data_IF_811361518498
#
_entry.id   IF_811361518498
#
_cell.length_a   1.000
_cell.length_b   1.000
_cell.length_c   1.000
_cell.angle_alpha   90.00
_cell.angle_beta   90.00
_cell.angle_gamma   90.00
#
_symmetry.space_group_name_H-M   'P 1'
#
loop_
_entity.id
_entity.type
_entity.pdbx_description
1 polymer ?
#
# COMPACT_ATOMS: atom_id res chain seq x y z
N UNK A 1 6.51 -13.33 -37.73
CA UNK A 1 6.22 -11.95 -36.89
C UNK A 1 6.56 -12.22 -35.46
N UNK A 2 7.09 -11.49 -35.27
CA UNK A 2 7.85 -11.17 -33.33
C UNK A 2 6.73 -10.55 -32.59
N UNK A 3 5.77 -11.50 -32.16
CA UNK A 3 5.06 -11.08 -31.04
C UNK A 3 5.73 -10.29 -29.89
N UNK A 4 5.71 -8.79 -30.06
CA UNK A 4 6.13 -7.88 -29.35
C UNK A 4 5.47 -7.93 -28.42
N UNK A 5 5.09 -9.33 -27.51
CA UNK A 5 4.35 -8.86 -26.11
C UNK A 5 5.31 -8.49 -24.80
N UNK A 6 4.61 -7.62 -23.83
CA UNK A 6 5.34 -7.13 -23.03
C UNK A 6 5.82 -8.28 -22.32
N UNK A 7 6.66 -8.60 -21.48
CA UNK A 7 6.85 -9.82 -20.63
C UNK A 7 6.47 -9.18 -19.11
N UNK A 8 5.74 -9.48 -18.18
CA UNK A 8 5.88 -8.89 -16.79
C UNK A 8 6.91 -9.95 -15.73
N UNK A 9 7.40 -8.43 -15.10
CA UNK A 9 8.44 -8.35 -14.30
C UNK A 9 8.37 -8.30 -13.28
N UNK A 10 9.54 -9.09 -12.21
CA UNK A 10 9.87 -8.15 -10.80
C UNK A 10 10.40 -7.88 -10.98
N UNK A 11 11.14 -6.39 -10.50
CA UNK A 11 11.94 -5.17 -10.42
C UNK A 11 12.24 -5.41 -8.94
N UNK A 12 13.88 -5.03 -8.32
CA UNK A 12 14.26 -4.60 -7.33
C UNK A 12 13.74 -3.12 -7.22
N UNK A 13 13.01 -2.95 -6.28
CA UNK A 13 12.68 -1.31 -5.85
C UNK A 13 13.75 0.00 -5.58
N UNK A 14 15.15 -1.24 -4.89
CA UNK A 14 16.39 -0.29 -4.37
C UNK A 14 17.41 -0.31 -5.80
N UNK A 15 17.28 -1.60 -6.33
CA UNK A 15 18.08 -1.55 -7.78
C UNK A 15 17.37 -2.21 -9.27
N UNK A 16 16.97 -1.15 -9.57
CA UNK A 16 16.60 -1.36 -10.58
C UNK A 16 17.34 -2.24 -11.81
N UNK A 17 18.75 -2.41 -12.12
CA UNK A 17 18.93 -4.11 -12.51
C UNK A 17 18.99 -5.16 -12.46
N UNK A 18 18.38 -4.92 -10.94
CA UNK A 18 18.08 -6.62 -10.62
C UNK A 18 16.32 -6.87 -10.85
N UNK A 19 16.23 -7.75 -11.99
CA UNK A 19 14.60 -7.96 -12.48
C UNK A 19 14.91 -9.68 -12.78
N UNK A 20 13.28 -10.09 -12.54
CA UNK A 20 12.77 -11.59 -12.31
C UNK A 20 11.80 -11.60 -13.88
N UNK A 21 12.41 -11.77 -15.03
CA UNK A 21 11.32 -12.19 -15.92
C UNK A 21 10.68 -13.07 -15.82
N UNK A 22 9.05 -13.36 -15.61
CA UNK A 22 8.31 -14.59 -15.76
C UNK A 22 8.67 -15.07 -17.43
N UNK A 23 8.15 -16.36 -17.18
CA UNK A 23 8.56 -17.24 -18.22
C UNK A 23 7.53 -16.83 -19.65
N UNK A 24 6.28 -17.21 -19.04
CA UNK A 24 4.59 -16.91 -19.59
C UNK A 24 4.12 -15.93 -18.64
N UNK A 25 3.26 -14.98 -19.19
CA UNK A 25 2.45 -13.83 -18.94
C UNK A 25 1.58 -14.90 -18.10
N UNK A 26 1.12 -14.32 -16.62
CA UNK A 26 -0.16 -14.82 -15.79
C UNK A 26 -1.47 -14.84 -17.02
N UNK A 27 -1.86 -15.57 -17.04
CA UNK A 27 -3.59 -15.54 -17.92
C UNK A 27 -4.40 -14.07 -16.96
N UNK A 28 -4.25 -14.52 -15.18
CA UNK A 28 -5.00 -13.52 -14.93
C UNK A 28 -4.04 -12.96 -13.42
N UNK A 29 -4.13 -11.61 -13.39
CA UNK A 29 -4.06 -11.73 -11.35
C UNK A 29 -4.86 -10.54 -10.99
N UNK A 30 -5.20 -10.63 -9.43
CA UNK A 30 -6.11 -10.17 -8.86
C UNK A 30 -5.55 -8.95 -7.48
N UNK A 31 -6.37 -8.02 -7.75
CA UNK A 31 -5.69 -6.82 -7.07
C UNK A 31 -6.49 -7.09 -5.79
N UNK A 32 -6.50 -7.05 -4.43
CA UNK A 32 -7.44 -6.77 -3.44
C UNK A 32 -7.12 -5.45 -2.82
N UNK A 33 -8.18 -4.92 -1.68
CA UNK A 33 -7.79 -4.26 -0.47
C UNK A 33 -9.17 -4.05 0.38
N UNK A 34 -8.89 -4.15 1.50
CA UNK A 34 -9.62 -4.26 2.54
C UNK A 34 -9.68 -2.74 3.47
N UNK A 35 -10.60 -2.03 3.83
CA UNK A 35 -11.15 -0.97 4.38
C UNK A 35 -12.20 -1.43 5.56
N UNK A 36 -11.54 -0.80 6.63
CA UNK A 36 -12.00 -1.39 8.10
C UNK A 36 -13.10 -0.41 8.43
N UNK A 37 -14.15 -1.09 8.89
CA UNK A 37 -15.02 0.34 9.46
C UNK A 37 -15.83 -0.64 10.90
N UNK A 38 -16.01 0.24 11.59
CA UNK A 38 -16.70 -0.10 12.99
C UNK A 38 -17.84 0.53 12.94
N UNK A 39 -18.57 -0.51 13.21
CA UNK A 39 -20.30 0.66 13.55
C UNK A 39 -20.17 0.91 14.94
N UNK A 40 -20.79 2.18 15.21
CA UNK A 40 -21.16 2.51 16.57
C UNK A 40 -22.11 2.30 16.78
N UNK A 41 -22.46 1.27 18.19
CA UNK A 41 -24.16 0.84 18.44
C UNK A 41 -24.19 1.74 19.47
N UNK A 42 -23.72 2.94 20.27
CA UNK A 42 -24.43 3.61 21.31
C UNK A 42 -25.70 4.22 20.93
N UNK A 43 -26.12 4.78 19.68
CA UNK A 43 -27.17 5.04 19.26
C UNK A 43 -28.44 4.17 18.98
N UNK A 44 -29.10 3.32 19.69
CA UNK A 44 -30.30 2.48 19.37
C UNK A 44 -31.47 3.32 18.70
N UNK A 45 -31.49 4.50 18.37
CA UNK A 45 -32.49 5.42 18.14
C UNK A 45 -32.36 5.29 16.37
N UNK A 46 -31.36 5.06 16.03
CA UNK A 46 -31.31 4.99 14.74
C UNK A 46 -31.61 3.69 13.32
N UNK A 47 -32.31 3.90 12.52
CA UNK A 47 -32.50 2.58 11.91
C UNK A 47 -31.29 2.27 11.44
N UNK A 48 -30.25 2.69 11.12
CA UNK A 48 -28.97 2.05 10.81
C UNK A 48 -28.03 3.14 11.25
N UNK A 49 -26.29 2.23 11.67
CA UNK A 49 -25.26 2.28 12.55
C UNK A 49 -24.29 3.31 11.98
N UNK A 50 -24.10 3.94 12.50
CA UNK A 50 -22.93 5.14 12.45
C UNK A 50 -21.56 4.13 11.97
N UNK A 51 -20.86 4.57 10.61
CA UNK A 51 -19.58 3.68 10.54
C UNK A 51 -18.54 4.68 10.97
N UNK A 52 -17.84 4.33 11.56
CA UNK A 52 -16.47 4.96 11.69
C UNK A 52 -15.33 4.52 10.86
N UNK A 53 -14.64 4.75 10.34
CA UNK A 53 -13.37 4.70 9.44
C UNK A 53 -12.22 4.37 10.66
N UNK A 54 -11.97 3.02 10.47
CA UNK A 54 -10.99 2.47 11.18
C UNK A 54 -9.48 2.56 10.51
N UNK A 55 -9.31 2.51 9.74
CA UNK A 55 -7.96 2.11 8.48
C UNK A 55 -8.11 1.18 7.00
N UNK A 56 -7.11 1.06 6.36
CA UNK A 56 -6.79 0.65 5.43
C UNK A 56 -6.28 -0.77 5.59
N UNK A 57 -6.08 -1.74 5.34
CA UNK A 57 -5.62 -3.27 5.12
C UNK A 57 -4.52 -2.81 3.98
N UNK A 58 -3.31 -3.64 4.01
CA UNK A 58 -2.28 -3.41 2.71
C UNK A 58 -3.02 -4.32 1.78
N UNK A 59 -3.03 -3.62 0.23
CA UNK A 59 -3.24 -3.84 -0.81
C UNK A 59 -2.34 -5.44 -0.90
N UNK A 60 -3.35 -6.43 -1.84
CA UNK A 60 -2.43 -7.44 -2.13
C UNK A 60 -2.93 -7.88 -3.28
N UNK A 61 -1.63 -8.66 -3.92
CA UNK A 61 -1.68 -8.74 -5.66
C UNK A 61 -1.30 -10.66 -5.26
N UNK A 62 -2.33 -10.96 -6.04
CA UNK A 62 -1.90 -12.48 -6.54
C UNK A 62 -2.16 -12.62 -7.56
N UNK A 63 -1.49 -13.92 -8.57
CA UNK A 63 -1.10 -14.49 -9.47
C UNK A 63 -1.00 -15.88 -9.70
N UNK A 64 -0.98 -16.52 -10.59
CA UNK A 64 -0.40 -17.71 -11.00
C UNK A 64 0.89 -17.43 -12.51
N UNK A 65 2.00 -17.98 -11.77
CA UNK A 65 3.13 -18.20 -13.14
C UNK A 65 3.15 -19.78 -13.44
N UNK A 66 3.41 -19.85 -14.95
CA UNK A 66 3.52 -20.97 -15.40
C UNK A 66 5.10 -20.66 -15.84
N UNK A 67 5.59 -22.37 -15.98
CA UNK A 67 6.76 -22.64 -16.05
C UNK A 67 6.54 -23.94 -17.28
N UNK A 68 7.65 -23.93 -18.57
CA UNK A 68 7.81 -25.49 -18.73
C UNK A 68 8.95 -25.18 -19.73
N UNK A 69 9.93 -26.44 -19.28
CA UNK A 69 11.55 -26.48 -19.62
C UNK A 69 11.02 -27.80 -20.45
N UNK A 70 9.94 -28.64 -21.18
CA UNK A 70 9.84 -29.84 -21.31
C UNK A 70 10.48 -30.21 -22.62
N UNK A 71 9.95 -29.09 -23.66
CA UNK A 71 11.08 -29.34 -24.93
C UNK A 71 12.39 -28.81 -25.16
N UNK A 72 12.95 -28.54 -23.84
CA UNK A 72 14.35 -28.08 -23.66
C UNK A 72 15.28 -29.03 -22.45
N UNK A 73 13.90 -30.30 -22.37
CA UNK A 73 14.46 -31.09 -21.25
C UNK A 73 15.14 -30.83 -19.67
N UNK A 74 15.50 -29.69 -19.79
CA UNK A 74 15.81 -28.46 -18.65
C UNK A 74 15.34 -29.00 -17.15
N UNK A 75 15.65 -28.62 -16.39
CA UNK A 75 15.13 -28.84 -15.05
C UNK A 75 14.61 -27.39 -14.51
N UNK A 76 13.00 -27.35 -14.68
CA UNK A 76 12.39 -26.22 -14.56
C UNK A 76 12.36 -25.54 -13.06
N UNK A 77 13.04 -26.21 -12.02
CA UNK A 77 13.46 -25.53 -10.47
C UNK A 77 14.51 -24.63 -10.79
N UNK A 78 15.04 -24.32 -11.95
CA UNK A 78 16.07 -23.20 -12.88
C UNK A 78 15.59 -22.30 -12.76
N UNK A 79 14.04 -22.36 -13.14
CA UNK A 79 13.30 -21.03 -13.42
C UNK A 79 12.46 -20.47 -12.68
N UNK A 80 12.40 -21.45 -11.41
CA UNK A 80 11.33 -21.62 -10.24
C UNK A 80 11.90 -20.47 -8.86
N UNK A 81 13.27 -21.23 -8.63
CA UNK A 81 14.07 -20.72 -7.52
C UNK A 81 14.64 -19.64 -7.52
N UNK A 82 14.82 -18.69 -8.32
CA UNK A 82 15.38 -17.00 -8.20
C UNK A 82 14.10 -16.33 -7.99
N UNK A 83 12.58 -17.31 -8.10
CA UNK A 83 11.24 -16.47 -7.84
C UNK A 83 11.03 -16.84 -6.48
N UNK A 84 11.14 -17.57 -5.82
CA UNK A 84 11.11 -18.55 -4.52
C UNK A 84 11.90 -17.78 -3.72
N UNK A 85 13.13 -17.75 -4.07
CA UNK A 85 14.11 -17.09 -3.12
C UNK A 85 14.11 -15.19 -2.75
N UNK A 86 12.88 -14.51 -3.06
CA UNK A 86 12.49 -13.33 -3.44
C UNK A 86 11.50 -13.39 -1.73
N UNK A 87 11.37 -14.54 -1.28
CA UNK A 87 10.14 -14.77 0.17
C UNK A 87 11.66 -14.75 1.32
N UNK A 88 13.20 -15.21 0.73
CA UNK A 88 14.10 -15.34 1.66
C UNK A 88 14.92 -13.77 2.01
N UNK A 89 15.82 -13.73 2.97
CA UNK A 89 16.53 -12.55 3.74
C UNK A 89 17.51 -12.13 2.62
N UNK A 90 17.78 -10.93 1.94
CA UNK A 90 18.51 -10.47 1.38
C UNK A 90 19.87 -9.83 2.20
N UNK A 91 20.85 -10.26 2.04
CA UNK A 91 22.13 -10.96 2.67
C UNK A 91 22.82 -9.06 2.98
N UNK A 92 22.20 -7.94 1.68
CA UNK A 92 22.65 -6.68 1.62
C UNK A 92 21.71 -5.87 2.79
N UNK A 93 20.63 -6.19 2.02
CA UNK A 93 19.20 -5.77 2.64
C UNK A 93 18.54 -5.84 4.43
N UNK A 94 18.96 -7.16 4.48
CA UNK A 94 18.90 -7.39 6.06
C UNK A 94 17.35 -7.81 5.95
N UNK A 95 16.81 -7.63 4.88
CA UNK A 95 15.19 -8.49 4.56
C UNK A 95 14.72 -8.49 3.69
N UNK A 96 13.64 -9.16 3.39
CA UNK A 96 13.09 -9.92 2.01
C UNK A 96 13.33 -8.53 1.02
N UNK A 97 13.69 -8.45 -0.14
CA UNK A 97 14.15 -7.61 -1.54
C UNK A 97 12.34 -6.74 -1.45
N UNK A 98 12.11 -5.62 -1.66
CA UNK A 98 11.12 -5.13 -2.39
C UNK A 98 10.88 -4.79 -3.95
N UNK A 99 9.51 -5.16 -4.28
CA UNK A 99 9.45 -5.26 -5.65
C UNK A 99 8.49 -4.47 -6.24
N UNK A 100 8.74 -4.52 -7.17
CA UNK A 100 7.93 -3.43 -7.92
C UNK A 100 7.46 -4.21 -9.16
N UNK A 101 5.84 -4.66 -9.23
CA UNK A 101 5.46 -5.28 -10.39
C UNK A 101 5.36 -4.76 -11.70
N UNK A 102 5.58 -5.21 -12.78
CA UNK A 102 5.76 -4.26 -13.87
C UNK A 102 4.62 -5.24 -15.41
N UNK A 103 3.59 -5.03 -15.80
CA UNK A 103 3.55 -5.55 -16.80
C UNK A 103 2.63 -4.72 -17.42
N UNK A 104 3.01 -3.98 -18.74
CA UNK A 104 2.74 -2.72 -20.09
C UNK A 104 2.23 -1.70 -18.63
N UNK A 105 2.76 -1.76 -17.46
CA UNK A 105 3.71 -0.12 -16.69
C UNK A 105 3.44 -0.74 -15.06
N UNK A 106 3.56 0.13 -14.25
CA UNK A 106 3.87 -0.22 -12.93
C UNK A 106 2.35 0.09 -12.59
N UNK A 107 2.16 -0.80 -11.31
CA UNK A 107 0.92 -0.93 -10.45
C UNK A 107 1.10 0.64 -9.79
N UNK A 108 0.01 1.96 -9.85
CA UNK A 108 0.36 2.92 -9.47
C UNK A 108 -0.99 3.08 -8.35
N UNK A 109 -0.38 4.03 -7.37
CA UNK A 109 -1.53 4.01 -6.19
C UNK A 109 -1.74 5.87 -7.12
N UNK A 110 -2.90 6.57 -6.74
CA UNK A 110 -3.28 7.62 -6.67
C UNK A 110 -2.96 8.17 -8.11
N UNK A 111 -2.46 7.27 -9.45
CA UNK A 111 -1.47 7.67 -10.54
C UNK A 111 -0.24 7.97 -10.22
N UNK A 112 0.17 8.25 -8.97
CA UNK A 112 1.67 8.98 -8.89
C UNK A 112 2.38 7.88 -7.83
N UNK A 113 1.90 7.19 -7.08
CA UNK A 113 3.07 6.79 -6.28
C UNK A 113 2.81 5.35 -7.12
N UNK A 114 4.37 4.56 -7.11
CA UNK A 114 4.57 2.85 -8.01
C UNK A 114 3.96 2.22 -6.33
N UNK A 115 3.73 1.71 -6.58
CA UNK A 115 3.01 0.23 -5.67
C UNK A 115 4.69 -0.69 -5.33
N UNK A 116 5.36 -0.54 -4.11
CA UNK A 116 5.95 -1.40 -3.90
C UNK A 116 5.46 -3.13 -3.15
N UNK A 117 6.11 -4.17 -3.23
CA UNK A 117 5.52 -5.65 -3.24
C UNK A 117 6.46 -6.22 -2.34
N UNK A 118 6.21 -6.47 -1.25
CA UNK A 118 6.79 -8.01 -0.57
C UNK A 118 6.38 -9.38 -0.80
N UNK A 119 6.60 -10.00 -1.73
CA UNK A 119 6.39 -11.52 -1.98
C UNK A 119 6.35 -12.37 -0.52
N UNK A 120 4.99 -12.40 0.33
CA UNK A 120 4.91 -12.95 1.38
C UNK A 120 4.02 -14.60 1.61
N UNK A 121 4.12 -15.05 -0.14
CA UNK A 121 4.52 -16.65 0.15
C UNK A 121 4.51 -16.89 -1.55
N UNK A 122 4.71 -18.21 -1.78
CA UNK A 122 5.04 -18.89 -3.07
C UNK A 122 4.12 -20.37 -2.92
N UNK A 123 3.68 -20.68 -4.15
CA UNK A 123 3.33 -22.49 -3.35
C UNK A 123 3.54 -22.71 -5.28
N UNK A 124 4.63 -23.40 -4.98
CA UNK A 124 4.94 -24.47 -6.25
C UNK A 124 4.77 -25.67 -6.41
N UNK A 125 3.97 -26.06 -7.66
CA UNK A 125 3.12 -27.64 -8.36
C UNK A 125 3.76 -27.85 -8.72
N UNK A 126 4.47 -28.60 -8.93
CA UNK A 126 5.63 -29.58 -10.39
C UNK A 126 4.37 -30.79 -10.93
N UNK A 127 3.99 -30.13 -12.10
CA UNK A 127 3.39 -31.26 -12.79
C UNK A 127 3.94 -32.00 -13.74
N UNK A 128 4.77 -32.16 -14.24
CA UNK A 128 5.25 -32.76 -15.46
C UNK A 128 6.52 -33.31 -15.02
N UNK A 129 6.99 -34.42 -15.24
CA UNK A 129 8.55 -35.25 -14.95
C UNK A 129 9.16 -35.55 -15.92
N UNK A 130 10.14 -35.57 -16.12
CA UNK A 130 11.06 -36.60 -17.23
C UNK A 130 11.46 -37.87 -16.70
N UNK A 131 11.87 -38.95 -17.73
CA UNK A 131 12.32 -40.04 -17.27
C UNK A 131 13.02 -40.32 -16.13
N UNK A 132 13.68 -39.73 -15.54
CA UNK A 132 15.26 -39.13 -14.58
C UNK A 132 14.33 -38.69 -13.37
N UNK A 133 13.00 -38.57 -13.31
CA UNK A 133 12.29 -38.06 -12.30
C UNK A 133 12.15 -36.28 -11.84
N UNK A 134 12.82 -35.45 -13.17
CA UNK A 134 13.39 -34.02 -12.74
C UNK A 134 11.83 -33.48 -13.37
N UNK A 135 11.81 -32.42 -12.49
CA UNK A 135 10.11 -32.09 -13.08
C UNK A 135 10.90 -30.72 -14.50
N UNK A 136 9.65 -30.88 -15.48
CA UNK A 136 10.04 -29.91 -16.86
C UNK A 136 9.22 -29.32 -16.59
N UNK A 137 7.48 -29.29 -15.67
CA UNK A 137 6.55 -28.33 -15.61
C UNK A 137 6.55 -27.77 -14.47
N UNK A 138 5.86 -26.89 -14.15
CA UNK A 138 5.66 -26.16 -13.05
C UNK A 138 4.14 -24.66 -13.23
N UNK A 139 3.61 -24.88 -11.73
CA UNK A 139 2.51 -23.82 -11.65
C UNK A 139 2.57 -23.46 -10.36
N UNK A 140 3.43 -22.04 -10.18
CA UNK A 140 3.44 -21.02 -8.91
C UNK A 140 2.48 -20.33 -8.97
N UNK A 141 1.70 -20.48 -7.36
CA UNK A 141 0.93 -19.18 -7.07
C UNK A 141 1.78 -18.63 -5.86
N UNK A 142 1.74 -16.91 -6.61
CA UNK A 142 2.45 -16.35 -5.63
C UNK A 142 1.37 -14.96 -4.84
N UNK A 143 1.84 -14.79 -3.77
CA UNK A 143 0.90 -13.67 -3.25
C UNK A 143 2.23 -12.59 -2.66
N UNK A 144 1.60 -11.43 -3.14
CA UNK A 144 2.60 -10.30 -2.84
C UNK A 144 1.64 -9.49 -1.77
N UNK A 145 2.27 -8.79 -0.67
CA UNK A 145 1.62 -7.68 -0.14
C UNK A 145 2.00 -6.37 -0.36
N UNK A 146 1.33 -5.06 -0.49
CA UNK A 146 1.68 -3.88 -0.94
C UNK A 146 2.88 -3.55 0.60
N UNK A 147 3.82 -3.12 0.10
CA UNK A 147 4.86 -2.56 1.45
C UNK A 147 4.91 -1.01 1.51
N UNK A 148 5.01 -0.03 2.40
CA UNK A 148 4.88 1.47 2.83
C UNK A 148 5.35 1.27 4.08
N UNK A 149 6.30 2.17 3.95
CA UNK A 149 6.92 2.97 5.50
C UNK A 149 5.83 4.16 5.45
N UNK A 150 6.12 4.62 6.76
CA UNK A 150 5.14 5.67 7.45
C UNK A 150 5.03 7.05 6.83
N UNK A 151 6.36 7.32 6.24
CA UNK A 151 6.70 8.81 5.42
C UNK A 151 5.62 8.60 4.06
N UNK A 152 5.51 7.31 3.43
CA UNK A 152 4.86 7.16 2.22
C UNK A 152 3.29 7.09 2.56
N UNK A 153 2.92 6.83 3.54
CA UNK A 153 1.58 6.68 3.94
C UNK A 153 0.85 8.11 4.70
N UNK A 154 2.37 9.15 5.18
CA UNK A 154 1.82 10.36 5.75
C UNK A 154 1.68 10.99 4.28
N UNK A 155 2.51 10.65 3.25
CA UNK A 155 2.10 11.63 1.89
C UNK A 155 1.26 11.15 1.09
N UNK A 156 0.76 10.14 1.31
CA UNK A 156 -0.69 9.61 0.33
C UNK A 156 -1.68 10.18 1.28
N UNK A 157 -1.63 10.56 2.74
CA UNK A 157 -2.77 10.99 3.38
C UNK A 157 -2.48 12.91 3.31
N UNK A 158 -1.68 13.53 2.85
CA UNK A 158 -1.40 14.79 2.72
C UNK A 158 -1.92 15.05 1.28
N UNK A 159 -1.63 14.22 0.19
CA UNK A 159 -2.57 14.32 -0.98
C UNK A 159 -3.82 14.22 -1.05
N UNK A 160 -4.70 13.57 0.02
CA UNK A 160 -6.08 13.70 -0.40
C UNK A 160 -6.17 14.77 1.02
N UNK A 161 -5.64 15.03 1.86
CA UNK A 161 -6.73 16.27 2.80
C UNK A 161 -5.92 17.67 1.68
N UNK A 162 -6.91 18.15 1.32
CA UNK A 162 -6.67 19.68 0.68
C UNK A 162 -6.63 19.92 2.13
N UNK A 163 -4.76 20.78 2.40
CA UNK A 163 -4.67 21.64 3.74
C UNK A 163 -5.77 22.56 3.97
N UNK A 164 -6.67 22.43 3.95
CA UNK A 164 -8.25 23.36 4.61
C UNK A 164 -6.89 23.76 5.50
N UNK A 165 -6.50 24.76 5.82
CA UNK A 165 -5.84 25.55 6.84
C UNK A 165 -7.43 25.94 7.29
N UNK A 166 -8.16 25.82 8.16
CA UNK A 166 -9.62 25.75 8.57
C UNK A 166 -9.07 27.47 8.93
N UNK A 167 -9.45 28.44 8.39
CA UNK A 167 -9.51 29.69 8.77
C UNK A 167 -10.25 29.62 9.82
N UNK A 168 -10.48 30.44 10.60
CA UNK A 168 -11.59 30.72 11.72
C UNK A 168 -11.53 32.13 12.02
N UNK A 169 -12.75 32.45 11.88
CA UNK A 169 -13.13 34.42 12.05
C UNK A 169 -13.38 34.07 13.23
N UNK A 170 -12.50 34.83 14.08
CA UNK A 170 -13.20 34.95 15.92
C UNK A 170 -14.64 35.56 16.03
N UNK A 171 -15.52 35.62 16.63
CA UNK A 171 -16.27 36.12 17.15
C UNK A 171 -16.87 36.48 18.28
N UNK A 172 -17.31 37.71 18.48
CA UNK A 172 -17.68 38.17 19.63
C UNK A 172 -18.52 37.28 20.81
N UNK A 173 -17.49 37.24 22.01
CA UNK A 173 -17.17 35.66 22.72
C UNK A 173 -17.26 34.77 22.81
N UNK A 174 -16.43 34.22 21.65
CA UNK A 174 -15.59 33.47 21.56
C UNK A 174 -14.42 33.38 22.43
N UNK A 175 -13.97 32.00 22.89
CA UNK A 175 -12.67 31.30 23.81
C UNK A 175 -11.99 30.59 22.99
N UNK A 176 -10.35 30.45 22.87
CA UNK A 176 -9.54 29.63 22.41
C UNK A 176 -10.35 28.18 22.71
N UNK A 177 -10.73 27.89 23.76
CA UNK A 177 -11.07 26.72 24.48
C UNK A 177 -12.61 26.31 23.66
N UNK A 178 -13.71 27.43 22.94
CA UNK A 178 -14.80 26.79 22.60
C UNK A 178 -14.20 26.96 21.28
N UNK A 179 -13.87 27.38 20.91
CA UNK A 179 -13.26 27.21 19.17
C UNK A 179 -12.64 25.94 19.15
N UNK A 180 -11.75 24.92 19.86
CA UNK A 180 -11.12 24.13 20.07
C UNK A 180 -12.31 22.90 20.50
N UNK A 181 -12.90 23.34 20.84
CA UNK A 181 -14.40 22.15 21.28
C UNK A 181 -14.84 22.22 19.88
N UNK A 182 -15.34 23.31 19.15
CA UNK A 182 -16.14 23.40 18.03
C UNK A 182 -15.68 22.62 16.48
N UNK A 183 -14.05 22.71 16.66
CA UNK A 183 -13.40 22.41 15.57
C UNK A 183 -12.72 20.60 15.90
N UNK A 184 -12.30 20.53 17.06
CA UNK A 184 -11.66 19.04 17.20
C UNK A 184 -12.57 18.06 18.22
N UNK A 185 -13.74 18.86 18.82
CA UNK A 185 -14.78 17.88 19.55
C UNK A 185 -13.80 18.05 20.96
N UNK A 186 -12.75 18.55 21.40
CA UNK A 186 -11.81 17.97 22.14
C UNK A 186 -11.54 19.89 23.00
N UNK A 187 -11.93 20.89 23.90
CA UNK A 187 -11.76 21.82 24.30
C UNK A 187 -10.33 21.77 24.69
N UNK A 188 -9.48 20.75 25.53
CA UNK A 188 -8.31 20.88 25.69
C UNK A 188 -6.96 21.17 24.79
N UNK A 189 -7.42 20.71 23.44
CA UNK A 189 -6.59 21.53 22.25
C UNK A 189 -6.23 23.34 21.85
N UNK A 190 -6.81 23.49 22.59
CA UNK A 190 -6.26 25.24 22.88
C UNK A 190 -5.26 25.80 22.40
N UNK A 191 -4.64 24.90 23.22
CA UNK A 191 -3.14 25.11 23.58
C UNK A 191 -2.51 25.00 21.95
N UNK A 192 -2.20 23.99 21.08
CA UNK A 192 -1.97 24.42 19.65
C UNK A 192 -2.37 24.89 18.82
N UNK A 193 -3.62 25.54 18.69
CA UNK A 193 -4.25 26.78 18.47
C UNK A 193 -3.65 27.92 18.71
N UNK A 194 -3.50 28.13 20.24
CA UNK A 194 -2.85 29.20 20.81
C UNK A 194 -1.47 29.38 20.19
N UNK A 195 -0.19 28.54 20.22
CA UNK A 195 1.24 28.01 19.48
C UNK A 195 0.74 28.63 18.47
N UNK A 196 0.15 27.94 17.00
CA UNK A 196 0.02 28.03 15.30
C UNK A 196 -0.55 29.52 15.13
N UNK A 197 -0.99 30.21 16.04
CA UNK A 197 -0.96 31.83 15.68
C UNK A 197 -0.19 32.42 16.58
N UNK A 198 0.59 32.36 17.34
CA UNK A 198 1.57 33.22 18.20
C UNK A 198 0.33 33.99 19.63
N UNK A 199 -0.29 33.46 19.94
CA UNK A 199 -1.12 33.84 20.81
C UNK A 199 -0.62 33.72 22.69
N UNK A 200 0.32 34.51 22.99
CA UNK A 200 0.63 34.55 24.43
C UNK A 200 -0.31 34.36 24.99
N UNK A 201 -1.33 35.18 25.35
CA UNK A 201 -2.38 35.17 26.33
C UNK A 201 -3.65 35.14 25.64
N UNK A 202 -3.99 33.55 25.98
CA UNK A 202 -5.49 33.09 25.54
C UNK A 202 -7.09 33.75 25.82
N UNK A 203 -6.37 35.07 26.47
CA UNK A 203 -7.58 35.85 27.29
C UNK A 203 -7.83 37.04 26.04
N UNK A 204 -6.72 37.56 25.32
CA UNK A 204 -6.74 38.50 24.76
C UNK A 204 -6.66 38.07 22.98
N UNK A 205 -8.26 37.53 22.81
CA UNK A 205 -8.57 37.04 21.71
C UNK A 205 -9.55 38.08 21.19
N UNK A 206 -8.88 39.29 20.18
CA UNK A 206 -10.08 39.83 19.30
C UNK A 206 -10.96 39.31 18.38
N UNK A 207 -12.41 40.39 18.79
CA UNK A 207 -13.16 39.53 17.76
C UNK A 207 -13.03 39.98 16.38
N UNK A 208 -13.09 39.03 14.78
CA UNK A 208 -12.49 39.50 13.46
C UNK A 208 -10.98 39.26 13.60
N UNK A 209 -9.99 38.71 14.24
CA UNK A 209 -9.22 37.72 14.30
C UNK A 209 -9.53 36.85 13.54
N UNK A 210 -8.35 36.35 12.56
CA UNK A 210 -8.22 35.10 12.12
C UNK A 210 -6.74 34.08 11.96
N UNK A 211 -7.60 33.30 12.70
CA UNK A 211 -6.59 32.03 13.31
C UNK A 211 -7.07 31.40 12.26
N UNK A 212 -5.23 30.34 12.13
CA UNK A 212 -5.25 29.22 11.18
C UNK A 212 -5.01 27.87 11.63
#
# INVERSE_FOLDING_TARGET
MTDNFTSATFVNANKSSEKWTVQFNPETYSLSKASEWQANQKDHVLDSPIYKWKGGAAMKLEMTLFFDTYEAGEDVRDLTRPIEELTLVDSEEHEPVKLIFNWGGDLKVKKTSTVKWLMTSFNTTYKLFNEQGTPVRAEMKVSLTEWADKKMLEDRAKLQSPDHEKAYRVQPGDTLQSIANHHYEDPTLWRPIAAANSIEDPRDLSPGTVLR
#
